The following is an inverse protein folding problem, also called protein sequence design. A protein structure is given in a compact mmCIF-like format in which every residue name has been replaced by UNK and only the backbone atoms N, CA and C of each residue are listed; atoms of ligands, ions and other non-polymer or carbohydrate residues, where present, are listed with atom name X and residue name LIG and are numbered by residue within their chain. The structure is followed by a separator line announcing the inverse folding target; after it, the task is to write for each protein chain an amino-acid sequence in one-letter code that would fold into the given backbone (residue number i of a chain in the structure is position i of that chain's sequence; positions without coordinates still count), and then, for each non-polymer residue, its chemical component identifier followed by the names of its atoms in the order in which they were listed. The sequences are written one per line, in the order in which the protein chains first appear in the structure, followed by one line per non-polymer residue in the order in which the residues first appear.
data_IF_089205494586
#
_entry.id   IF_089205494586
#
_cell.length_a   1.000
_cell.length_b   1.000
_cell.length_c   1.000
_cell.angle_alpha   90.00
_cell.angle_beta   90.00
_cell.angle_gamma   90.00
#
_symmetry.space_group_name_H-M   'P 1'
#
loop_
_entity.id
_entity.type
_entity.pdbx_description
1 polymer ?
#
# COMPACT_ATOMS: atom_id res chain seq x y z
N UNK A 1 -14.96 -17.17 14.20
CA UNK A 1 -14.07 -16.45 13.71
C UNK A 1 -13.47 -15.02 15.16
N UNK A 2 -12.68 -14.86 15.84
CA UNK A 2 -12.66 -14.37 16.87
C UNK A 2 -11.91 -12.63 16.09
N UNK A 3 -12.90 -11.44 16.73
CA UNK A 3 -12.74 -10.06 16.48
C UNK A 3 -11.24 -9.92 17.52
N UNK A 4 -10.29 -9.11 16.95
CA UNK A 4 -9.06 -8.25 17.33
C UNK A 4 -9.30 -7.08 16.94
N UNK A 5 -8.05 -6.01 18.15
CA UNK A 5 -8.20 -4.91 18.06
C UNK A 5 -7.52 -4.41 16.68
N UNK A 6 -7.41 -3.54 16.39
CA UNK A 6 -6.52 -3.31 14.66
C UNK A 6 -5.14 -2.99 15.48
N UNK A 7 -4.82 -2.11 16.70
CA UNK A 7 -4.01 -1.73 17.64
C UNK A 7 -2.69 -2.97 17.95
N UNK A 8 -3.86 -4.24 18.36
CA UNK A 8 -3.41 -5.44 19.18
C UNK A 8 -2.65 -5.92 18.16
N UNK A 9 -3.28 -6.43 16.34
CA UNK A 9 -2.81 -6.88 15.76
C UNK A 9 -1.17 -6.23 15.46
N UNK A 10 -1.39 -4.85 15.00
CA UNK A 10 -0.25 -4.19 14.77
C UNK A 10 0.89 -4.56 15.36
N UNK A 11 0.90 -4.54 16.68
CA UNK A 11 1.90 -4.81 17.89
C UNK A 11 1.97 -6.65 17.43
N UNK A 12 1.31 -7.45 17.05
CA UNK A 12 1.60 -8.58 17.32
C UNK A 12 2.33 -8.93 16.15
N UNK A 13 2.33 -7.84 14.39
CA UNK A 13 2.67 -8.31 13.57
C UNK A 13 4.36 -7.30 13.26
N UNK A 14 4.86 -7.15 14.93
CA UNK A 14 5.99 -5.81 14.83
C UNK A 14 5.70 -4.72 14.26
N UNK A 15 5.03 -4.30 14.63
CA UNK A 15 4.73 -2.97 14.08
C UNK A 15 5.27 -1.70 14.49
N UNK A 16 5.70 -0.66 14.04
CA UNK A 16 6.75 0.49 14.25
C UNK A 16 5.91 1.15 14.15
N UNK A 17 6.03 2.78 15.25
CA UNK A 17 5.29 4.00 14.87
C UNK A 17 6.07 4.88 15.64
N UNK A 18 6.49 6.06 14.32
CA UNK A 18 7.37 6.94 14.89
C UNK A 18 6.85 8.36 14.22
N UNK A 19 6.60 9.39 14.97
CA UNK A 19 5.99 10.63 14.78
C UNK A 19 4.89 10.96 13.44
N UNK A 20 3.93 10.23 13.66
CA UNK A 20 2.61 9.77 12.92
C UNK A 20 2.80 8.75 11.78
N UNK A 21 4.28 7.87 11.36
CA UNK A 21 4.16 6.57 10.17
C UNK A 21 4.52 5.68 11.04
N UNK A 22 3.81 4.77 10.13
CA UNK A 22 3.59 3.38 10.88
C UNK A 22 3.89 2.69 9.86
N UNK A 23 4.85 1.81 10.24
CA UNK A 23 5.69 0.64 9.28
C UNK A 23 5.33 -0.88 9.97
N UNK A 24 5.06 -2.27 9.09
CA UNK A 24 5.59 -3.58 9.46
C UNK A 24 6.80 -3.68 8.22
N UNK A 25 7.50 -4.62 8.98
CA UNK A 25 8.72 -4.68 8.39
C UNK A 25 8.36 -6.07 8.05
N UNK A 26 9.52 -6.77 6.82
CA UNK A 26 9.44 -7.73 6.58
C UNK A 26 10.92 -8.32 6.97
N UNK A 27 11.33 -9.53 8.17
CA UNK A 27 12.71 -9.62 7.61
C UNK A 27 13.20 -10.60 6.32
N UNK A 28 14.24 -10.57 6.19
CA UNK A 28 15.34 -11.14 5.14
C UNK A 28 16.07 -12.19 5.26
N UNK A 29 15.78 -13.80 4.76
CA UNK A 29 16.11 -14.82 4.49
C UNK A 29 17.15 -15.11 3.59
N UNK A 30 17.93 -16.29 3.95
CA UNK A 30 18.88 -16.38 2.89
C UNK A 30 18.49 -17.83 2.14
N UNK A 31 18.73 -18.10 1.34
CA UNK A 31 19.25 -19.37 0.85
C UNK A 31 20.34 -20.29 1.21
N UNK A 32 20.55 -21.47 1.38
CA UNK A 32 21.90 -21.92 1.18
C UNK A 32 23.08 -21.42 0.30
N UNK A 33 22.76 -21.21 -1.02
CA UNK A 33 23.32 -20.77 -2.13
C UNK A 33 23.83 -18.93 -2.10
N UNK A 34 23.08 -18.50 -1.22
CA UNK A 34 23.01 -17.15 -0.25
C UNK A 34 21.75 -15.96 -1.65
N UNK A 35 20.72 -16.54 -1.51
CA UNK A 35 19.71 -15.66 -2.45
C UNK A 35 18.97 -15.43 -1.62
N UNK A 36 18.80 -14.03 -1.47
CA UNK A 36 17.31 -13.33 -0.78
C UNK A 36 16.33 -13.69 -0.98
N UNK A 37 15.35 -14.06 0.02
CA UNK A 37 13.82 -14.10 -0.03
C UNK A 37 13.34 -13.03 1.33
N UNK A 38 12.22 -13.66 1.30
CA UNK A 38 11.23 -12.53 2.12
C UNK A 38 9.87 -13.64 2.44
N UNK A 39 9.18 -13.57 3.13
CA UNK A 39 8.11 -14.65 3.93
C UNK A 39 6.62 -14.11 4.05
N UNK A 40 6.75 -12.68 4.36
CA UNK A 40 5.77 -11.66 4.25
C UNK A 40 5.78 -10.24 4.24
N UNK A 41 4.49 -9.74 3.51
CA UNK A 41 4.45 -8.70 3.03
C UNK A 41 5.30 -7.30 3.92
N UNK A 42 6.12 -6.49 3.70
CA UNK A 42 6.63 -5.39 4.39
C UNK A 42 5.87 -3.83 3.91
N UNK A 43 5.33 -3.20 4.69
CA UNK A 43 4.47 -2.19 4.22
C UNK A 43 5.26 -0.66 5.32
N UNK A 44 4.88 -0.03 4.77
CA UNK A 44 5.76 1.26 5.29
C UNK A 44 4.65 2.60 4.57
N UNK A 45 4.68 3.25 5.59
CA UNK A 45 3.97 4.57 5.40
C UNK A 45 4.80 5.51 5.20
N UNK A 46 4.88 6.11 3.73
CA UNK A 46 6.09 7.50 3.00
C UNK A 46 5.20 8.62 3.38
N UNK A 47 4.30 8.78 3.30
CA UNK A 47 3.30 10.39 3.55
C UNK A 47 2.05 10.36 3.72
N UNK A 48 1.51 10.60 3.99
CA UNK A 48 0.22 11.50 4.48
C UNK A 48 -0.33 12.46 4.70
N UNK A 49 -1.34 13.16 4.40
CA UNK A 49 -1.69 14.61 4.88
C UNK A 49 -1.14 15.35 5.51
N UNK A 50 -1.24 16.55 5.41
CA UNK A 50 -0.49 17.65 6.25
C UNK A 50 -1.38 18.69 6.34
N UNK A 51 -1.88 18.88 7.01
CA UNK A 51 -3.35 20.20 6.70
C UNK A 51 -3.53 21.50 7.57
N UNK A 52 -3.20 22.59 6.87
CA UNK A 52 -3.16 23.87 7.31
C UNK A 52 -4.46 24.71 7.09
N UNK A 53 -5.19 24.43 8.35
CA UNK A 53 -6.63 25.10 8.67
C UNK A 53 -6.71 26.56 8.47
N UNK A 54 -5.77 27.41 9.37
CA UNK A 54 -5.81 28.36 9.52
C UNK A 54 -5.53 29.27 7.99
N UNK A 55 -5.04 28.52 7.01
CA UNK A 55 -5.19 29.12 6.04
C UNK A 55 -6.31 29.80 5.41
N UNK A 56 -7.54 28.79 5.71
CA UNK A 56 -8.84 29.49 6.06
C UNK A 56 -9.61 30.53 5.87
N UNK A 57 -8.87 31.49 7.05
CA UNK A 57 -8.94 32.77 7.78
C UNK A 57 -9.71 33.43 5.82
N UNK A 58 -9.04 33.89 5.12
CA UNK A 58 -9.16 35.29 4.10
C UNK A 58 -10.67 34.61 3.59
N UNK A 59 -10.65 33.17 3.10
CA UNK A 59 -12.05 32.43 2.40
C UNK A 59 -13.08 33.08 3.64
N UNK A 60 -12.80 32.56 5.01
CA UNK A 60 -14.17 32.54 5.76
C UNK A 60 -14.56 34.10 6.31
N UNK A 61 -13.86 34.92 5.94
CA UNK A 61 -13.98 36.46 6.70
C UNK A 61 -14.59 36.99 5.44
N UNK A 62 -14.87 36.54 4.05
CA UNK A 62 -15.11 37.48 3.11
C UNK A 62 -16.66 36.76 3.11
N UNK A 63 -17.22 36.44 3.62
CA UNK A 63 -19.00 36.24 3.98
C UNK A 63 -19.86 37.12 4.81
N UNK A 64 -20.71 36.99 5.00
CA UNK A 64 -21.50 37.93 6.14
C UNK A 64 -21.53 37.40 7.43
N UNK A 65 -20.95 38.43 8.27
CA UNK A 65 -20.21 38.15 9.91
C UNK A 65 -21.81 37.44 10.51
N UNK A 66 -23.08 37.38 10.27
CA UNK A 66 -24.20 37.50 10.75
C UNK A 66 -23.61 35.37 10.80
N UNK A 67 -23.24 34.79 9.04
CA UNK A 67 -23.12 33.13 9.12
C UNK A 67 -22.22 32.59 10.39
N UNK A 68 -21.25 34.11 10.95
CA UNK A 68 -20.47 33.68 12.21
C UNK A 68 -18.74 32.25 11.66
N UNK A 69 -18.65 31.78 10.21
CA UNK A 69 -17.68 31.10 9.78
C UNK A 69 -16.28 30.96 10.05
N UNK A 70 -15.90 32.31 10.93
CA UNK A 70 -14.62 32.90 11.34
C UNK A 70 -14.47 31.71 12.08
N UNK A 71 -15.57 31.27 13.16
CA UNK A 71 -15.44 30.88 14.38
C UNK A 71 -15.20 28.83 14.03
N UNK A 72 -15.27 28.95 13.21
CA UNK A 72 -14.72 27.96 12.40
C UNK A 72 -13.23 27.30 12.80
N UNK A 73 -12.73 28.18 12.97
CA UNK A 73 -11.08 28.86 13.20
C UNK A 73 -10.92 27.98 15.03
N UNK A 74 -11.70 28.38 15.85
CA UNK A 74 -11.75 28.50 17.34
C UNK A 74 -12.39 26.97 17.24
N UNK A 75 -12.60 25.76 16.64
CA UNK A 75 -12.84 24.75 17.08
C UNK A 75 -11.49 23.98 18.31
N UNK A 76 -11.81 23.41 19.21
CA UNK A 76 -10.44 23.25 20.12
C UNK A 76 -10.55 21.37 19.71
N UNK A 77 -11.14 21.11 19.27
CA UNK A 77 -10.46 19.73 18.83
C UNK A 77 -10.03 19.32 17.36
N UNK A 78 -8.67 18.94 17.92
CA UNK A 78 -8.01 18.40 16.50
C UNK A 78 -8.72 16.95 15.83
N UNK A 79 -8.46 17.17 14.33
CA UNK A 79 -8.62 16.09 13.72
C UNK A 79 -7.28 15.69 13.45
N UNK A 80 -6.89 14.11 13.08
CA UNK A 80 -6.31 13.23 12.48
C UNK A 80 -6.41 14.42 10.91
N UNK A 81 -5.36 14.44 9.89
CA UNK A 81 -5.28 15.39 9.36
C UNK A 81 -5.62 15.33 7.87
N UNK A 82 -5.88 13.22 7.82
CA UNK A 82 -6.59 13.03 6.60
C UNK A 82 -8.13 13.53 6.67
N UNK A 83 -8.44 12.92 7.81
CA UNK A 83 -10.01 13.05 8.40
C UNK A 83 -10.20 15.02 8.46
N UNK A 84 -9.39 15.83 9.14
CA UNK A 84 -9.33 16.94 8.75
C UNK A 84 -9.78 17.78 7.44
N UNK A 85 -9.16 16.93 6.60
CA UNK A 85 -8.84 17.82 5.10
C UNK A 85 -10.36 16.78 3.95
N UNK A 86 -10.58 15.81 4.34
CA UNK A 86 -12.15 15.28 4.29
C UNK A 86 -13.16 16.30 4.20
N UNK A 87 -12.98 16.38 5.49
CA UNK A 87 -14.21 17.39 6.57
C UNK A 87 -14.39 18.68 6.07
N UNK A 88 -13.53 19.29 6.00
CA UNK A 88 -13.19 20.65 5.37
C UNK A 88 -13.81 20.37 3.92
N UNK A 89 -13.11 19.87 2.71
CA UNK A 89 -14.07 19.72 1.45
C UNK A 89 -15.60 19.33 1.39
N UNK A 90 -15.85 18.13 2.44
CA UNK A 90 -17.61 17.70 2.23
C UNK A 90 -18.26 19.78 3.09
N UNK A 91 -17.39 20.02 4.26
CA UNK A 91 -18.42 21.45 4.41
C UNK A 91 -18.07 22.60 3.42
N UNK A 92 -16.83 22.53 2.92
CA UNK A 92 -17.42 23.72 1.51
C UNK A 92 -18.17 23.70 0.34
N UNK A 93 -18.53 22.01 0.26
CA UNK A 93 -19.79 21.73 -0.67
C UNK A 93 -21.21 22.29 0.08
N UNK A 94 -21.47 22.41 1.44
CA UNK A 94 -22.28 22.93 1.74
C UNK A 94 -22.34 24.47 2.63
N UNK A 95 -21.53 24.93 2.07
CA UNK A 95 -21.08 26.04 3.15
C UNK A 95 -21.55 25.87 4.77
N UNK A 96 -21.40 25.08 5.45
CA UNK A 96 -21.58 24.46 6.26
C UNK A 96 -20.80 24.83 7.08
N UNK A 97 -20.01 26.25 7.72
CA UNK A 97 -19.00 26.61 8.58
C UNK A 97 -19.34 26.94 10.12
N UNK A 98 -20.45 27.73 9.83
CA UNK A 98 -21.22 28.66 10.89
C UNK A 98 -21.38 27.68 11.92
N UNK A 99 -22.55 28.49 13.14
CA UNK A 99 -22.77 27.76 14.65
C UNK A 99 -23.32 26.07 14.32
N UNK A 100 -23.96 26.24 13.44
CA UNK A 100 -24.95 25.04 13.04
C UNK A 100 -24.30 23.52 12.14
N UNK A 101 -22.32 23.96 12.54
CA UNK A 101 -21.49 22.63 11.83
C UNK A 101 -21.95 21.99 12.72
N UNK A 102 -21.25 20.51 12.13
CA UNK A 102 -20.61 19.45 13.15
C UNK A 102 -19.35 19.93 13.44
N UNK A 103 -19.05 19.48 14.43
CA UNK A 103 -17.64 20.00 15.20
C UNK A 103 -16.98 19.25 15.22
N UNK A 104 -15.86 19.06 15.39
CA UNK A 104 -14.49 18.28 15.16
C UNK A 104 -15.06 17.42 16.48
N UNK A 105 -15.59 17.59 17.98
CA UNK A 105 -15.60 16.61 18.65
C UNK A 105 -16.86 15.18 18.04
N UNK A 106 -17.26 15.84 17.06
CA UNK A 106 -18.16 15.15 16.56
C UNK A 106 -18.06 14.16 15.51
N UNK A 107 -17.39 14.14 14.78
CA UNK A 107 -16.54 13.83 13.61
C UNK A 107 -16.89 12.45 12.93
N UNK A 108 -17.08 11.53 14.37
CA UNK A 108 -17.47 10.08 14.12
C UNK A 108 -18.69 10.41 13.20
N UNK A 109 -19.60 10.78 13.85
CA UNK A 109 -20.62 11.25 13.39
C UNK A 109 -21.38 11.96 12.21
N UNK A 110 -20.38 12.85 11.93
CA UNK A 110 -20.65 13.48 10.73
C UNK A 110 -19.44 12.44 9.50
N UNK A 111 -18.73 11.33 9.97
CA UNK A 111 -18.11 10.56 8.87
C UNK A 111 -18.91 9.38 8.61
N UNK A 112 -19.58 9.09 9.64
CA UNK A 112 -20.86 7.68 9.75
C UNK A 112 -21.77 8.43 8.61
N UNK A 113 -22.45 8.98 8.85
CA UNK A 113 -23.71 10.06 7.84
C UNK A 113 -22.85 9.55 6.64
N UNK A 114 -21.55 10.53 6.34
CA UNK A 114 -21.24 10.02 4.98
C UNK A 114 -21.15 8.63 4.41
N UNK A 115 -20.71 8.15 4.99
CA UNK A 115 -20.24 6.62 4.96
C UNK A 115 -21.70 5.95 4.36
N UNK A 116 -22.53 5.85 5.43
CA UNK A 116 -23.95 5.15 5.32
C UNK A 116 -24.92 5.78 4.14
N UNK A 117 -24.45 7.28 3.85
CA UNK A 117 -25.12 7.70 2.59
C UNK A 117 -24.58 7.62 1.22
N UNK A 118 -23.48 6.93 1.58
CA UNK A 118 -22.83 6.93 0.21
C UNK A 118 -22.03 7.85 -0.65
N UNK A 119 -21.93 8.89 0.39
CA UNK A 119 -21.15 10.42 -0.14
C UNK A 119 -19.14 10.16 -0.24
N UNK A 120 -18.81 9.08 -0.72
CA UNK A 120 -17.78 8.72 -0.97
C UNK A 120 -16.54 9.48 -1.38
N UNK A 121 -17.06 10.75 -1.68
CA UNK A 121 -16.15 11.72 -2.77
C UNK A 121 -15.19 12.59 -2.02
N UNK A 122 -15.91 12.92 -0.62
CA UNK A 122 -14.92 13.71 0.22
C UNK A 122 -13.50 12.93 0.55
N UNK A 123 -13.65 11.41 0.58
CA UNK A 123 -12.93 10.83 0.48
C UNK A 123 -11.52 10.66 0.06
N UNK A 124 -11.66 11.41 -1.38
CA UNK A 124 -10.86 11.20 -2.53
C UNK A 124 -9.95 12.23 -1.71
N UNK A 125 -9.97 13.47 -0.87
CA UNK A 125 -8.86 14.13 -0.80
C UNK A 125 -7.88 13.89 -0.24
N UNK A 126 -7.85 12.89 0.94
CA UNK A 126 -7.00 12.21 1.69
C UNK A 126 -6.15 11.34 0.95
N UNK A 127 -4.45 11.68 0.81
CA UNK A 127 -3.56 10.94 0.03
C UNK A 127 -2.55 9.97 0.81
N UNK A 128 -2.78 8.77 0.81
CA UNK A 128 -1.34 8.25 1.76
C UNK A 128 -0.50 7.43 0.50
N UNK A 129 0.60 7.04 0.75
CA UNK A 129 1.71 6.84 -0.09
C UNK A 129 2.51 5.67 0.65
N UNK A 130 2.30 4.58 0.15
CA UNK A 130 3.27 3.23 1.07
C UNK A 130 4.39 2.73 0.01
N UNK A 131 5.44 2.58 0.62
CA UNK A 131 6.05 1.32 0.02
C UNK A 131 5.82 0.11 0.42
N UNK A 132 5.41 -1.14 -0.84
CA UNK A 132 5.12 -2.41 -0.33
C UNK A 132 6.31 -3.23 -0.75
N UNK A 133 7.09 -4.03 -0.09
CA UNK A 133 7.71 -5.05 -0.19
C UNK A 133 7.89 -6.34 0.11
N UNK A 134 8.47 -7.40 0.23
CA UNK A 134 8.39 -8.63 0.11
C UNK A 134 6.99 -9.06 0.05
N UNK A 135 6.66 -8.83 -1.43
CA UNK A 135 5.52 -8.91 -1.97
C UNK A 135 6.20 -9.53 -3.75
N UNK A 136 5.64 -10.47 -4.46
CA UNK A 136 5.50 -11.14 -5.54
C UNK A 136 5.37 -10.13 -6.29
N UNK A 137 5.82 -10.42 -8.10
CA UNK A 137 5.26 -10.10 -9.20
C UNK A 137 3.44 -10.78 -9.26
N UNK A 138 2.93 -11.28 -8.59
CA UNK A 138 1.87 -11.94 -8.75
C UNK A 138 0.92 -11.12 -8.05
N UNK A 139 1.23 -10.54 -6.56
CA UNK A 139 0.64 -9.72 -6.04
C UNK A 139 0.46 -8.15 -6.48
N UNK A 140 2.07 -7.50 -7.60
CA UNK A 140 1.84 -6.06 -8.21
C UNK A 140 0.95 -6.78 -9.46
N UNK A 141 0.60 -7.80 -9.77
CA UNK A 141 -0.05 -7.76 -11.43
C UNK A 141 -1.69 -7.57 -10.95
N UNK A 142 -1.59 -8.23 -9.75
CA UNK A 142 -3.27 -7.79 -9.45
C UNK A 142 -3.66 -6.48 -8.67
N UNK A 143 -2.54 -6.12 -7.98
CA UNK A 143 -3.00 -4.74 -7.06
C UNK A 143 -2.78 -3.52 -8.26
N UNK A 144 -2.26 -3.51 -9.38
CA UNK A 144 -1.81 -2.25 -10.23
C UNK A 144 -3.33 -2.50 -11.25
N UNK A 145 -4.20 -3.49 -10.95
CA UNK A 145 -5.73 -3.43 -11.74
C UNK A 145 -6.37 -2.34 -11.09
N UNK A 146 -6.34 -2.05 -9.95
CA UNK A 146 -6.66 -0.99 -9.24
C UNK A 146 -6.53 0.37 -9.98
N UNK A 147 -7.12 0.51 -10.62
CA UNK A 147 -6.71 2.26 -11.04
C UNK A 147 -6.67 3.75 -10.83
N UNK A 148 -8.61 3.43 -10.22
CA UNK A 148 -8.60 4.76 -9.83
C UNK A 148 -8.47 5.17 -8.61
N UNK A 149 -8.07 6.25 -8.76
CA UNK A 149 -6.91 7.42 -7.58
C UNK A 149 -6.20 6.99 -6.70
N UNK A 150 -5.05 6.24 -7.98
CA UNK A 150 -3.96 5.64 -7.48
C UNK A 150 -2.65 5.63 -8.51
N UNK A 151 -1.53 6.08 -8.06
CA UNK A 151 -0.17 6.30 -8.86
C UNK A 151 0.78 4.89 -8.34
N UNK A 152 1.47 4.26 -9.59
CA UNK A 152 2.00 3.24 -9.20
C UNK A 152 3.45 3.40 -9.47
N UNK A 153 4.24 3.01 -9.19
CA UNK A 153 6.07 3.24 -9.35
C UNK A 153 6.75 1.89 -8.66
N UNK A 154 6.44 0.81 -9.58
CA UNK A 154 7.11 -0.75 -8.99
C UNK A 154 8.74 -0.72 -9.92
N UNK A 155 9.47 -1.80 -9.05
CA UNK A 155 10.57 -1.79 -9.25
C UNK A 155 10.95 -2.03 -10.63
N UNK A 156 11.96 -1.66 -11.54
CA UNK A 156 11.85 -2.31 -12.99
C UNK A 156 12.75 -3.10 -13.59
N UNK A 157 12.70 -4.76 -13.64
CA UNK A 157 13.81 -5.34 -14.13
C UNK A 157 14.39 -5.41 -15.46
N UNK A 158 13.77 -3.89 -15.79
CA UNK A 158 14.33 -3.87 -17.43
C UNK A 158 16.00 -2.92 -17.02
N UNK A 159 15.60 -1.76 -15.41
CA UNK A 159 16.74 -1.09 -15.44
C UNK A 159 17.48 -1.97 -14.49
N UNK A 160 17.03 -2.58 -13.13
CA UNK A 160 17.72 -3.33 -12.10
C UNK A 160 18.82 -4.39 -12.82
N UNK A 161 19.76 -4.62 -12.14
CA UNK A 161 20.44 -5.81 -12.46
C UNK A 161 20.11 -6.97 -11.65
N UNK A 162 20.67 -8.50 -11.94
CA UNK A 162 20.47 -9.59 -11.14
C UNK A 162 20.85 -9.51 -9.58
N UNK A 163 21.98 -8.71 -9.45
CA UNK A 163 22.50 -8.29 -7.98
C UNK A 163 21.25 -7.81 -6.90
N UNK A 164 20.17 -7.09 -7.23
CA UNK A 164 18.97 -6.58 -6.97
C UNK A 164 17.92 -7.81 -6.81
N UNK A 165 18.03 -9.12 -7.22
CA UNK A 165 17.22 -9.79 -7.12
C UNK A 165 17.15 -10.67 -5.81
N UNK A 166 15.37 -10.74 -5.21
CA UNK A 166 15.00 -11.49 -4.12
C UNK A 166 13.57 -11.92 -4.25
N UNK A 167 13.53 -12.93 -3.98
CA UNK A 167 12.36 -13.42 -4.15
C UNK A 167 11.14 -13.41 -3.05
N UNK A 168 9.68 -13.78 -2.94
CA UNK A 168 8.63 -13.83 -1.76
C UNK A 168 8.34 -15.34 -1.82
N UNK A 169 8.80 -16.15 -0.66
CA UNK A 169 7.72 -17.42 -0.52
C UNK A 169 6.81 -17.06 -0.50
N UNK A 170 5.56 -17.83 -1.11
CA UNK A 170 4.41 -18.10 -0.80
C UNK A 170 3.74 -18.76 0.57
N UNK A 171 2.85 -17.91 1.35
CA UNK A 171 2.57 -18.65 2.96
C UNK A 171 2.17 -20.39 2.80
N UNK A 172 1.46 -20.48 1.52
CA UNK A 172 1.09 -22.12 1.43
C UNK A 172 2.35 -22.74 0.90
N UNK A 173 3.68 -22.10 1.31
CA UNK A 173 5.37 -23.61 1.57
C UNK A 173 5.82 -23.26 2.33
N UNK A 174 5.35 -22.22 3.58
CA UNK A 174 5.97 -22.04 4.47
C UNK A 174 6.02 -23.03 5.66
N UNK A 175 4.93 -23.61 5.88
CA UNK A 175 4.84 -24.93 6.98
C UNK A 175 4.89 -26.38 6.20
N UNK A 176 5.88 -26.24 5.21
CA UNK A 176 5.49 -28.07 4.41
C UNK A 176 7.41 -27.82 4.19
N UNK A 177 7.86 -28.69 4.79
CA UNK A 177 9.30 -28.19 4.47
C UNK A 177 9.96 -29.17 3.22
N UNK A 178 9.14 -30.06 2.30
CA UNK A 178 9.19 -30.25 0.93
C UNK A 178 9.05 -29.15 0.19
N UNK A 179 7.93 -28.56 0.33
CA UNK A 179 7.48 -27.26 -0.52
C UNK A 179 8.79 -26.15 -0.42
N UNK A 180 8.88 -25.75 0.89
CA UNK A 180 9.51 -24.81 1.20
C UNK A 180 10.82 -25.50 0.61
N UNK A 181 11.84 -26.69 0.31
CA UNK A 181 13.07 -26.74 0.06
C UNK A 181 12.71 -26.76 -1.43
N UNK A 182 11.54 -27.33 -2.30
CA UNK A 182 11.61 -26.88 -3.84
C UNK A 182 11.42 -25.56 -3.84
N UNK A 183 10.84 -24.49 -3.33
CA UNK A 183 10.87 -22.77 -3.14
C UNK A 183 12.50 -22.41 -3.01
N UNK A 184 13.07 -23.06 -2.34
CA UNK A 184 14.98 -22.49 -2.34
C UNK A 184 15.41 -23.09 -3.47
N UNK A 185 15.00 -24.38 -3.80
CA UNK A 185 15.90 -24.95 -5.00
C UNK A 185 15.48 -24.18 -6.05
N UNK A 186 14.25 -23.46 -6.64
CA UNK A 186 13.84 -22.74 -7.71
C UNK A 186 14.14 -21.31 -7.42
N UNK A 187 14.66 -20.79 -6.31
CA UNK A 187 14.77 -19.64 -6.61
C UNK A 187 16.36 -19.54 -6.54
N UNK A 188 16.97 -20.16 -5.96
CA UNK A 188 18.78 -20.77 -7.23
C UNK A 188 18.99 -21.27 -8.27
N UNK A 189 17.83 -22.14 -8.71
CA UNK A 189 18.51 -22.32 -9.81
C UNK A 189 18.01 -20.68 -11.13
N UNK A 190 16.64 -19.67 -10.81
CA UNK A 190 16.36 -19.00 -10.94
C UNK A 190 17.54 -17.51 -11.40
N UNK A 191 18.01 -18.10 -10.20
CA UNK A 191 19.25 -16.87 -10.18
C UNK A 191 19.84 -16.74 -11.19
N UNK A 192 20.72 -18.06 -10.90
CA UNK A 192 21.54 -18.94 -11.48
C UNK A 192 21.33 -18.79 -13.20
N UNK A 193 20.25 -18.87 -13.66
CA UNK A 193 19.75 -19.06 -14.84
C UNK A 193 19.63 -17.36 -15.57
N UNK A 194 19.47 -17.01 -14.58
CA UNK A 194 19.15 -15.04 -14.99
C UNK A 194 20.46 -14.70 -14.90
N UNK A 195 21.39 -15.15 -14.28
CA UNK A 195 23.24 -14.70 -14.39
C UNK A 195 23.69 -15.22 -15.59
N UNK A 196 23.30 -16.64 -15.91
CA UNK A 196 23.99 -17.52 -16.95
C UNK A 196 23.57 -16.69 -18.44
N UNK A 197 22.16 -16.35 -18.40
CA UNK A 197 21.94 -16.15 -20.19
C UNK A 197 22.30 -14.80 -19.71
N UNK A 198 22.38 -13.58 -18.83
CA UNK A 198 22.50 -11.74 -19.22
C UNK A 198 24.37 -12.04 -19.46
N UNK A 199 25.18 -13.08 -18.84
CA UNK A 199 26.35 -12.85 -19.11
C UNK A 199 26.55 -13.84 -20.99
N UNK A 200 25.87 -14.03 -21.28
CA UNK A 200 26.04 -15.16 -22.64
C UNK A 200 25.43 -14.60 -23.53
N UNK A 201 24.45 -13.13 -23.38
CA UNK A 201 23.95 -12.06 -24.07
C UNK A 201 24.90 -11.42 -24.12
N UNK A 202 25.67 -10.80 -23.31
CA UNK A 202 26.88 -9.45 -23.51
C UNK A 202 27.77 -10.39 -24.08
N UNK A 203 28.34 -11.49 -24.10
CA UNK A 203 29.34 -12.01 -24.99
C UNK A 203 28.83 -12.42 -26.15
N UNK A 204 27.78 -12.65 -26.98
CA UNK A 204 27.19 -12.73 -27.87
C UNK A 204 27.65 -11.41 -28.85
N UNK A 205 26.78 -10.38 -28.31
CA UNK A 205 27.07 -9.24 -28.72
C UNK A 205 28.39 -8.47 -28.94
N UNK A 206 29.58 -8.65 -27.92
CA UNK A 206 30.71 -8.54 -27.96
C UNK A 206 31.36 -9.26 -29.18
N UNK A 207 31.35 -10.79 -29.13
CA UNK A 207 31.82 -11.03 -30.48
C UNK A 207 31.26 -10.60 -31.76
N UNK A 208 30.13 -9.73 -31.76
CA UNK A 208 29.45 -8.65 -32.80
C UNK A 208 28.45 -9.75 -33.64
N UNK A 209 27.70 -10.47 -32.60
CA UNK A 209 26.36 -11.15 -33.30
C UNK A 209 25.18 -10.00 -32.59
N UNK A 210 24.63 -9.03 -34.05
CA UNK A 210 23.61 -8.33 -33.24
C UNK A 210 22.44 -9.25 -32.93
N UNK A 211 22.58 -9.73 -32.24
CA UNK A 211 20.95 -10.13 -31.29
C UNK A 211 20.43 -9.14 -31.08
N UNK A 212 20.88 -8.21 -30.50
CA UNK A 212 20.27 -6.86 -29.90
C UNK A 212 20.97 -6.15 -30.36
N UNK A 213 19.91 -5.09 -30.82
CA UNK A 213 19.85 -3.45 -31.30
C UNK A 213 20.38 -2.69 -30.18
N UNK A 214 21.74 -1.77 -30.26
CA UNK A 214 21.74 -0.48 -29.17
C UNK A 214 22.55 0.06 -29.49
N UNK A 215 22.89 1.36 -29.33
CA UNK A 215 23.14 2.05 -29.92
C UNK A 215 24.57 2.90 -28.47
N UNK A 216 23.67 2.49 -27.62
CA UNK A 216 25.08 2.73 -26.32
C UNK A 216 25.04 1.85 -25.65
N UNK A 217 26.06 1.42 -24.57
CA UNK A 217 26.69 0.57 -23.64
C UNK A 217 25.77 0.32 -22.56
N UNK A 218 25.20 1.16 -22.46
CA UNK A 218 23.92 1.07 -21.06
C UNK A 218 22.13 0.98 -22.08
N UNK A 219 22.43 1.35 -23.31
CA UNK A 219 21.15 0.42 -23.91
C UNK A 219 21.43 -0.58 -23.85
N UNK A 220 22.56 -1.68 -24.07
CA UNK A 220 22.57 -3.13 -24.54
C UNK A 220 22.40 -3.65 -22.89
N UNK A 221 23.05 -2.86 -21.88
CA UNK A 221 23.14 -3.80 -20.41
C UNK A 221 21.17 -3.76 -20.36
N UNK A 222 20.37 -2.37 -20.41
CA UNK A 222 19.28 -2.51 -20.40
C UNK A 222 18.57 -3.50 -21.39
N UNK A 223 18.87 -4.00 -22.23
CA UNK A 223 18.27 -5.08 -23.33
C UNK A 223 18.25 -6.48 -23.24
N UNK A 224 19.80 -6.56 -22.70
CA UNK A 224 19.91 -7.91 -21.62
C UNK A 224 19.54 -8.08 -20.46
N UNK A 225 19.33 -7.10 -19.60
CA UNK A 225 18.46 -7.48 -18.45
C UNK A 225 16.93 -7.63 -18.98
N UNK A 226 16.56 -7.02 -19.66
CA UNK A 226 15.07 -6.84 -20.43
C UNK A 226 14.69 -8.62 -21.17
N UNK A 227 15.76 -9.11 -21.88
CA UNK A 227 15.74 -10.28 -22.39
C UNK A 227 16.00 -11.54 -21.21
N UNK A 228 16.79 -11.48 -20.42
CA UNK A 228 16.68 -12.43 -19.20
C UNK A 228 15.92 -12.38 -18.50
N UNK A 229 15.41 -11.29 -18.01
CA UNK A 229 14.39 -11.65 -16.72
C UNK A 229 13.43 -12.44 -16.82
N UNK A 230 13.19 -13.16 -18.38
CA UNK A 230 11.99 -13.79 -18.93
C UNK A 230 12.15 -15.52 -18.55
N UNK A 231 13.36 -15.46 -17.73
CA UNK A 231 13.63 -16.31 -16.98
C UNK A 231 12.63 -16.45 -15.47
N UNK A 232 12.68 -15.29 -15.38
CA UNK A 232 12.18 -14.52 -13.21
C UNK A 232 10.89 -15.16 -13.45
N UNK A 233 10.44 -16.56 -12.64
CA UNK A 233 9.49 -16.81 -12.14
C UNK A 233 8.43 -15.37 -11.42
N UNK A 234 7.32 -15.44 -11.44
CA UNK A 234 6.45 -14.90 -10.50
C UNK A 234 6.79 -14.68 -9.07
N UNK A 235 7.01 -15.18 -8.31
CA UNK A 235 7.49 -14.87 -7.17
C UNK A 235 9.14 -14.29 -6.82
N UNK A 236 9.59 -13.41 -8.11
CA UNK A 236 10.18 -12.56 -7.83
C UNK A 236 9.56 -11.46 -7.12
N UNK A 237 10.14 -10.94 -6.13
CA UNK A 237 9.78 -9.39 -5.46
C UNK A 237 9.39 -8.78 -6.33
N UNK A 238 8.93 -7.68 -6.18
CA UNK A 238 8.61 -6.46 -6.50
C UNK A 238 8.22 -5.17 -5.77
N UNK A 239 9.20 -4.77 -5.48
CA UNK A 239 8.43 -3.46 -4.11
C UNK A 239 8.21 -2.73 -5.36
N UNK A 240 6.78 -1.66 -4.41
CA UNK A 240 6.13 -0.80 -5.30
C UNK A 240 5.82 0.52 -4.31
N UNK A 241 6.38 1.75 -5.07
CA UNK A 241 5.52 2.77 -3.83
C UNK A 241 4.10 3.02 -4.96
N UNK A 242 2.92 3.28 -3.94
CA UNK A 242 1.68 3.17 -4.07
C UNK A 242 1.41 4.27 -3.29
N UNK A 243 0.68 5.49 -4.16
CA UNK A 243 -0.23 6.56 -3.62
C UNK A 243 -1.19 6.72 -4.11
N UNK A 244 -2.13 6.37 -2.83
CA UNK A 244 -3.59 6.31 -3.68
C UNK A 244 -4.79 7.26 -2.52
N UNK A 245 -5.48 7.77 -2.32
CA UNK A 245 -7.04 8.63 -1.78
C UNK A 245 -8.13 7.29 -0.40
N UNK A 246 -7.84 7.93 -0.14
CA UNK A 246 -8.84 7.02 1.85
C UNK A 246 -9.89 6.51 0.99
N UNK A 247 -10.52 7.04 -0.49
CA UNK A 247 -11.61 6.13 -0.80
C UNK A 247 -11.21 4.86 -1.56
N UNK A 248 -9.73 5.18 -2.56
CA UNK A 248 -9.68 4.26 -3.28
C UNK A 248 -8.78 3.31 -2.73
N UNK A 249 -8.09 3.57 -1.31
CA UNK A 249 -7.35 2.46 -0.54
C UNK A 249 -8.46 1.50 0.55
N UNK A 250 -9.98 2.45 0.48
CA UNK A 250 -10.68 1.43 1.66
C UNK A 250 -11.43 0.40 0.12
N UNK A 251 -11.53 0.79 -0.77
CA UNK A 251 -11.79 -0.32 -1.93
C UNK A 251 -10.83 -1.23 -1.88
N UNK A 252 -9.75 -1.08 -2.33
CA UNK A 252 -8.89 -2.19 -1.89
C UNK A 252 -8.34 -3.01 -0.68
N UNK A 253 -8.47 -2.37 0.55
CA UNK A 253 -9.00 -3.12 1.40
C UNK A 253 -10.64 -3.83 1.98
N UNK A 254 -11.20 -3.61 1.24
CA UNK A 254 -12.56 -4.27 0.81
C UNK A 254 -12.18 -5.15 0.02
N UNK A 255 -11.58 -5.23 -1.06
CA UNK A 255 -11.50 -6.04 -2.28
C UNK A 255 -10.05 -7.39 -1.59
N UNK A 256 -9.42 -6.88 -1.06
CA UNK A 256 -8.00 -7.38 -0.93
C UNK A 256 -7.47 -7.92 0.41
N UNK A 257 -8.27 -7.49 0.89
CA UNK A 257 -8.68 -7.97 2.53
C UNK A 257 -9.68 -8.76 3.12
N UNK A 258 -10.40 -9.18 1.68
CA UNK A 258 -11.25 -9.87 2.13
C UNK A 258 -10.59 -11.73 1.71
N UNK A 259 -11.19 -12.33 2.93
CA UNK A 259 -11.37 -13.90 3.11
C UNK A 259 -10.84 -14.54 1.95
N UNK A 260 -11.98 -14.40 0.63
CA UNK A 260 -11.66 -14.88 -0.42
C UNK A 260 -10.71 -14.65 -1.52
N UNK A 261 -9.73 -13.56 -0.86
CA UNK A 261 -8.81 -12.82 -1.90
C UNK A 261 -7.57 -14.10 -1.47
N UNK A 262 -6.60 -13.88 -2.21
CA UNK A 262 -5.17 -14.99 -2.22
C UNK A 262 -4.96 -14.10 -1.47
N UNK A 263 -3.60 -15.17 -0.43
CA UNK A 263 -3.42 -15.21 0.70
C UNK A 263 -2.22 -14.31 1.01
N UNK A 264 -1.16 -13.85 0.36
CA UNK A 264 -0.25 -12.89 -0.14
C UNK A 264 -0.75 -11.42 0.27
N UNK A 265 -1.57 -11.61 -1.13
CA UNK A 265 -2.39 -10.48 -1.26
C UNK A 265 -3.04 -9.25 -0.32
N UNK A 266 -3.67 -10.75 0.20
CA UNK A 266 -4.83 -10.46 1.27
C UNK A 266 -4.13 -9.79 2.73
N UNK A 267 -2.70 -10.94 3.00
CA UNK A 267 -1.73 -10.39 4.45
C UNK A 267 -1.08 -8.67 3.99
N UNK A 268 -0.93 -8.30 3.13
CA UNK A 268 -0.61 -7.29 2.67
C UNK A 268 -1.78 -6.08 2.45
N UNK A 269 -2.76 -6.30 1.66
CA UNK A 269 -4.18 -5.39 2.48
C UNK A 269 -4.30 -4.99 3.85
N UNK A 270 -4.35 -6.40 4.66
CA UNK A 270 -4.57 -5.86 6.18
C UNK A 270 -3.52 -5.13 6.69
N UNK A 271 -2.30 -5.08 6.30
CA UNK A 271 -1.06 -4.64 6.85
C UNK A 271 -0.98 -2.92 6.74
N UNK A 272 -1.66 -2.46 5.49
CA UNK A 272 -2.21 -1.65 4.91
C UNK A 272 -3.09 -0.68 5.68
N UNK A 273 -4.35 -1.43 5.82
CA UNK A 273 -5.43 -1.36 6.59
C UNK A 273 -4.38 -0.90 8.05
N UNK A 274 -4.17 -1.60 8.82
CA UNK A 274 -3.47 -1.49 9.99
C UNK A 274 -2.83 -0.10 10.17
N UNK A 275 -1.75 0.11 9.12
CA UNK A 275 -0.86 1.83 9.09
C UNK A 275 -2.18 2.62 8.68
N UNK A 276 -3.27 2.58 8.08
CA UNK A 276 -4.45 3.55 7.36
C UNK A 276 -4.63 3.87 9.06
N UNK A 277 -5.44 2.87 9.63
CA UNK A 277 -6.82 3.23 10.66
C UNK A 277 -5.63 3.76 12.09
N UNK A 278 -4.39 3.05 11.93
CA UNK A 278 -3.06 3.99 13.25
C UNK A 278 -3.01 5.48 13.34
N UNK A 279 -3.22 5.89 11.73
CA UNK A 279 -3.10 7.14 11.15
C UNK A 279 -4.28 8.33 11.14
N UNK A 280 -5.11 7.39 10.46
CA UNK A 280 -6.75 8.35 10.37
C UNK A 280 -7.40 7.74 10.63
N UNK A 281 -7.82 7.09 11.94
CA UNK A 281 -9.12 6.00 12.72
C UNK A 281 -10.32 6.70 12.67
N UNK A 282 -10.96 8.03 12.02
CA UNK A 282 -11.87 8.35 12.05
C UNK A 282 -12.36 8.01 10.79
N UNK A 283 -11.43 7.75 9.81
CA UNK A 283 -11.52 7.31 8.06
C UNK A 283 -11.75 6.05 7.96
N UNK A 284 -10.98 5.20 8.92
CA UNK A 284 -11.30 3.68 9.06
C UNK A 284 -11.88 2.75 10.12
N UNK A 285 -11.94 3.79 11.12
CA UNK A 285 -13.15 2.87 12.55
C UNK A 285 -14.17 1.44 12.09
N UNK A 286 -14.48 2.07 11.03
CA UNK A 286 -15.74 1.19 10.89
C UNK A 286 -15.71 -0.21 10.10
N UNK A 287 -14.60 -0.57 10.27
CA UNK A 287 -13.80 -1.96 10.06
C UNK A 287 -13.27 -2.55 10.80
N UNK A 288 -13.68 -3.98 10.21
CA UNK A 288 -13.59 -5.26 12.30
C UNK A 288 -12.15 -6.13 11.27
N UNK A 289 -11.52 -5.85 11.50
CA UNK A 289 -10.64 -7.58 12.15
C UNK A 289 -10.98 -8.60 12.82
N UNK A 290 -11.10 -9.93 11.84
CA UNK A 290 -11.36 -10.71 12.32
C UNK A 290 -10.17 -12.09 11.78
N UNK A 291 -9.78 -13.14 12.63
CA UNK A 291 -9.22 -14.05 12.28
C UNK A 291 -10.07 -15.12 11.89
N UNK A 292 -9.35 -15.69 10.25
CA UNK A 292 -10.00 -16.51 10.07
C UNK A 292 -9.42 -17.85 10.36
N UNK A 293 -10.14 -19.10 9.81
CA UNK A 293 -9.29 -20.59 10.01
C UNK A 293 -8.11 -21.10 9.77
N UNK A 294 -7.31 -20.40 8.47
CA UNK A 294 -6.37 -20.72 8.08
C UNK A 294 -4.86 -20.07 9.04
N UNK A 295 -5.37 -19.20 10.46
CA UNK A 295 -4.51 -18.55 11.20
C UNK A 295 -4.21 -16.86 10.63
N UNK A 296 -4.92 -16.88 9.46
CA UNK A 296 -5.05 -15.25 8.89
C UNK A 296 -6.01 -14.31 9.36
N UNK A 297 -5.69 -13.04 8.53
CA UNK A 297 -7.08 -12.34 9.03
C UNK A 297 -7.56 -11.32 7.83
N UNK A 298 -8.76 -11.12 8.09
CA UNK A 298 -9.33 -10.27 7.21
C UNK A 298 -10.11 -9.30 7.57
N UNK A 299 -10.65 -8.16 6.83
CA UNK A 299 -10.67 -6.72 7.31
C UNK A 299 -12.49 -6.91 6.65
N UNK A 300 -13.70 -6.23 7.52
CA UNK A 300 -14.73 -5.82 7.05
C UNK A 300 -15.31 -4.97 7.33
N UNK A 301 -16.12 -4.01 6.37
CA UNK A 301 -17.29 -3.07 7.19
C UNK A 301 -18.54 -3.55 6.45
N UNK A 302 -19.58 -2.22 7.14
CA UNK A 302 -20.76 -2.75 6.21
C UNK A 302 -20.86 -1.28 5.41
N UNK A 303 -20.44 -0.82 5.21
CA UNK A 303 -20.29 0.66 4.29
C UNK A 303 -19.21 0.28 3.19
N UNK A 304 -20.04 -0.69 2.41
CA UNK A 304 -18.81 -0.76 0.90
C UNK A 304 -19.15 0.24 -0.26
N UNK A 305 -17.97 0.47 -0.76
CA UNK A 305 -18.34 1.21 -2.12
C UNK A 305 -18.02 2.76 -1.51
N UNK A 306 -17.64 3.16 -0.71
CA UNK A 306 -17.34 4.38 -0.07
C UNK A 306 -15.91 4.88 0.30
#
# INVERSE_FOLDING_TARGET
MSTIMPETLFGELGGERDSGFSAIHSPVHYSSGGIPYLVKPGVVLLARPNVHPAGLSGFLAGFDESLHFTEYLDDPTQLPEGAQLCKIAGQVCYMSFGRGRTFNAQADRYFNNLKSSGHGSVFEHANYSFLLYGISRSVTHELVRHRSGFGFSQLSQRYVSGRMLRFVERPEYQDDEELHAQFLQRIEHAAGEYKALSNRLLEMQQAGTKILSAEARTDLRKKVQQAARSVLPNETEAPIVVTGNARSWRHVIEMRADAHAETEIREMAVRVFLCLYLTDPVLFSDYIVEQIHDGTYTVKTEFEKV
#
